data_IF_941747687737
#
_entry.id   IF_941747687737
#
_cell.length_a   1.000
_cell.length_b   1.000
_cell.length_c   1.000
_cell.angle_alpha   90.00
_cell.angle_beta   90.00
_cell.angle_gamma   90.00
#
_symmetry.space_group_name_H-M   'P 1'
#
loop_
_entity.id
_entity.type
_entity.pdbx_description
1 polymer ?
#
# COMPACT_ATOMS: atom_id res chain seq x y z
N UNK A 1 -6.52 3.93 4.96
CA UNK A 1 -5.17 4.81 5.49
C UNK A 1 -5.19 5.99 4.67
N UNK A 2 -5.00 6.83 5.63
CA UNK A 2 -4.63 8.74 5.20
C UNK A 2 -3.45 8.76 4.32
N UNK A 3 -4.32 9.30 3.18
CA UNK A 3 -2.43 9.53 2.20
C UNK A 3 -2.96 11.25 1.73
N UNK A 4 -1.99 11.97 1.45
CA UNK A 4 -2.24 12.60 0.21
C UNK A 4 -1.77 12.65 -0.76
N UNK A 5 -2.46 13.03 -2.30
CA UNK A 5 -1.81 12.64 -3.17
C UNK A 5 -1.10 14.11 -3.73
N UNK A 6 0.41 13.86 -4.16
CA UNK A 6 0.97 14.77 -4.62
C UNK A 6 1.31 15.13 -6.43
N UNK A 7 0.81 14.46 -7.07
CA UNK A 7 0.75 14.12 -8.47
C UNK A 7 -0.32 13.15 -9.18
N UNK A 8 -0.72 13.93 -10.40
CA UNK A 8 -1.35 13.00 -11.17
C UNK A 8 -0.24 12.26 -12.24
N UNK A 9 -0.27 11.13 -12.53
CA UNK A 9 0.42 10.42 -13.25
C UNK A 9 -0.35 9.84 -14.57
N UNK A 10 0.32 9.41 -15.79
CA UNK A 10 -0.03 8.84 -17.13
C UNK A 10 -1.21 7.44 -16.12
N UNK A 11 -2.55 7.15 -16.75
CA UNK A 11 -3.35 6.09 -16.83
C UNK A 11 -4.06 6.23 -15.55
N UNK A 12 -4.40 7.63 -15.12
CA UNK A 12 -5.38 6.86 -13.63
C UNK A 12 -4.27 6.83 -12.54
N UNK A 13 -2.91 6.87 -12.59
CA UNK A 13 -2.00 6.60 -11.59
C UNK A 13 -1.90 8.23 -10.91
N UNK A 14 -1.30 7.82 -9.74
CA UNK A 14 -1.40 9.18 -8.87
C UNK A 14 -0.20 8.98 -7.84
N UNK A 15 1.06 9.29 -7.65
CA UNK A 15 1.76 9.30 -6.59
C UNK A 15 1.11 10.43 -5.42
N UNK A 16 1.45 9.64 -4.22
CA UNK A 16 0.73 9.58 -2.74
C UNK A 16 1.97 9.67 -1.79
N UNK A 17 1.93 10.34 -0.49
CA UNK A 17 2.32 10.35 0.15
C UNK A 17 1.25 9.88 1.81
N UNK A 18 2.04 9.04 2.51
CA UNK A 18 0.94 8.27 3.85
C UNK A 18 2.22 8.87 4.77
N UNK A 19 1.26 8.29 6.09
CA UNK A 19 2.91 8.32 7.67
C UNK A 19 3.64 7.13 7.21
N UNK A 20 3.45 6.06 6.49
CA UNK A 20 5.00 5.44 6.01
C UNK A 20 5.72 5.47 5.32
N UNK A 21 5.74 6.48 4.75
CA UNK A 21 6.74 6.43 2.46
C UNK A 21 5.65 7.15 1.75
N UNK A 22 6.40 7.09 0.68
CA UNK A 22 5.77 7.41 -0.64
C UNK A 22 5.58 6.21 -1.68
N UNK A 23 4.66 6.10 -2.21
CA UNK A 23 4.08 4.80 -2.86
C UNK A 23 3.27 5.41 -4.68
N UNK A 24 3.60 4.81 -5.52
CA UNK A 24 2.31 5.19 -6.87
C UNK A 24 1.29 4.22 -6.74
N UNK A 25 0.17 4.70 -6.96
CA UNK A 25 -1.19 3.46 -7.05
C UNK A 25 -1.82 3.54 -8.31
N UNK A 26 -3.23 3.20 -8.52
CA UNK A 26 -4.02 2.88 -9.92
C UNK A 26 -5.25 3.95 -8.55
N UNK A 27 -5.29 4.55 -9.24
CA UNK A 27 -6.72 5.66 -8.77
C UNK A 27 -8.20 4.83 -8.98
N UNK A 28 -9.09 4.45 -8.82
CA UNK A 28 -10.33 3.86 -9.22
C UNK A 28 -11.89 4.51 -9.59
N UNK A 29 -11.61 5.81 -8.55
CA UNK A 29 -12.91 6.56 -8.34
C UNK A 29 -12.79 7.96 -9.44
N UNK A 30 -13.31 8.77 -8.92
CA UNK A 30 -13.23 10.43 -9.46
C UNK A 30 -11.85 10.51 -9.70
N UNK A 31 -11.26 11.32 -10.35
CA UNK A 31 -9.82 11.94 -10.71
C UNK A 31 -9.92 12.68 -9.11
N UNK A 32 -7.89 12.42 -7.97
CA UNK A 32 -8.35 13.01 -7.29
C UNK A 32 -7.46 14.40 -7.02
N UNK A 33 -7.57 15.41 -6.12
CA UNK A 33 -6.75 16.74 -6.50
C UNK A 33 -5.37 16.31 -5.79
N UNK A 34 -4.20 17.21 -6.49
CA UNK A 34 -2.79 17.20 -5.76
C UNK A 34 -3.24 18.22 -4.64
N UNK A 35 -2.23 17.57 -3.62
CA UNK A 35 -2.06 18.76 -2.58
C UNK A 35 -3.76 17.85 -1.72
N UNK A 36 -4.39 17.49 -1.65
CA UNK A 36 -5.60 17.17 -1.00
C UNK A 36 -5.17 16.11 -0.05
N UNK A 37 -5.49 15.32 0.97
CA UNK A 37 -5.57 14.52 2.04
C UNK A 37 -7.00 13.65 1.56
N UNK A 38 -6.95 12.35 1.85
CA UNK A 38 -7.80 11.47 1.36
C UNK A 38 -7.83 10.41 2.23
N UNK A 39 -8.95 9.79 2.67
CA UNK A 39 -8.53 8.23 3.38
C UNK A 39 -9.12 7.16 2.24
N UNK A 40 -7.88 6.26 1.64
CA UNK A 40 -8.26 4.89 1.11
C UNK A 40 -8.26 3.51 1.20
N UNK A 41 -8.70 3.03 1.08
CA UNK A 41 -8.42 1.93 0.95
C UNK A 41 -7.76 1.44 -0.47
N UNK A 42 -6.40 0.67 0.63
CA UNK A 42 -5.69 -0.08 -0.57
C UNK A 42 -6.18 -1.43 -0.81
N UNK A 43 -6.12 -1.94 -2.29
CA UNK A 43 -6.39 -3.15 -2.89
C UNK A 43 -4.60 -3.83 -3.46
N UNK A 44 -4.83 -4.75 -3.14
CA UNK A 44 -3.42 -5.58 -3.69
C UNK A 44 -3.98 -6.17 -4.95
N UNK A 45 -3.50 -5.83 -6.58
CA UNK A 45 -4.59 -6.68 -7.48
C UNK A 45 -4.50 -8.32 -7.09
N UNK A 46 -2.83 -8.61 -6.69
CA UNK A 46 -2.69 -9.81 -7.34
C UNK A 46 -2.73 -10.72 -5.81
N UNK A 47 -2.82 -12.22 -5.59
CA UNK A 47 -2.28 -12.88 -5.09
C UNK A 47 -1.28 -13.28 -4.23
N UNK A 48 -0.86 -13.15 -3.24
CA UNK A 48 0.17 -12.25 -2.77
C UNK A 48 0.68 -13.90 -2.56
N UNK A 49 1.78 -14.80 -2.78
CA UNK A 49 2.35 -16.21 -2.32
C UNK A 49 2.86 -15.92 -1.20
N UNK A 50 3.11 -16.45 -0.42
CA UNK A 50 3.90 -16.25 0.79
C UNK A 50 5.33 -16.98 0.74
N UNK A 51 5.81 -16.89 -0.87
CA UNK A 51 6.89 -16.95 -1.37
C UNK A 51 7.42 -15.36 -2.09
N UNK A 52 6.36 -14.69 -1.94
CA UNK A 52 6.77 -13.50 -2.15
C UNK A 52 6.66 -12.63 -0.69
N UNK A 53 6.51 -12.83 0.79
CA UNK A 53 6.83 -12.34 1.85
C UNK A 53 8.44 -12.86 2.33
N UNK A 54 8.85 -11.51 2.87
CA UNK A 54 10.19 -12.21 3.23
C UNK A 54 10.45 -11.02 4.77
N UNK A 55 11.29 -11.47 5.60
CA UNK A 55 11.05 -11.19 6.98
C UNK A 55 12.17 -9.79 6.53
N UNK A 56 11.32 -8.73 6.97
CA UNK A 56 12.47 -7.59 6.90
C UNK A 56 13.23 -7.10 8.57
N UNK A 57 14.24 -6.32 8.21
CA UNK A 57 15.03 -6.15 9.58
C UNK A 57 14.26 -4.89 9.93
N UNK A 58 13.59 -4.07 9.06
CA UNK A 58 12.97 -2.53 8.91
C UNK A 58 11.84 -2.92 10.35
N UNK A 59 11.91 -2.07 11.62
CA UNK A 59 11.53 -2.01 12.34
C UNK A 59 9.77 -0.87 12.83
N UNK A 60 9.98 -0.64 11.70
CA UNK A 60 8.78 0.83 11.72
C UNK A 60 7.90 -0.06 10.05
N UNK A 61 6.42 0.14 10.31
CA UNK A 61 5.48 0.24 8.98
C UNK A 61 6.28 1.15 8.03
N UNK A 62 6.39 0.60 6.76
CA UNK A 62 7.12 1.11 5.06
C UNK A 62 6.38 0.82 4.08
N UNK A 63 6.34 1.88 2.97
CA UNK A 63 5.60 1.73 1.61
C UNK A 63 6.54 2.69 0.95
N UNK A 64 6.66 1.69 -0.23
CA UNK A 64 8.07 2.40 -1.13
C UNK A 64 7.45 2.03 -2.64
N UNK A 65 8.13 3.26 -3.47
CA UNK A 65 7.68 2.14 -4.92
C UNK A 65 8.73 2.54 -5.12
N UNK A 66 9.39 1.80 -6.20
CA UNK A 66 10.53 1.88 -7.08
C UNK A 66 10.33 1.11 -8.71
N UNK A 67 11.39 1.35 -9.55
CA UNK A 67 11.17 0.27 -10.83
C UNK A 67 10.92 -0.81 -10.80
N UNK A 68 10.97 -1.78 -9.80
CA UNK A 68 10.30 -3.23 -9.65
C UNK A 68 9.13 -3.54 -8.92
N UNK A 69 8.59 -2.59 -8.07
CA UNK A 69 7.10 -2.51 -7.61
C UNK A 69 6.89 -1.30 -6.49
N UNK A 70 6.14 -1.98 -5.78
CA UNK A 70 5.86 -1.62 -4.68
C UNK A 70 6.25 -2.38 -3.37
N UNK A 71 6.79 -1.79 -2.16
CA UNK A 71 7.63 -2.48 -0.91
C UNK A 71 6.78 -2.08 0.36
N UNK A 72 6.20 -3.31 0.55
CA UNK A 72 5.41 -3.05 1.97
C UNK A 72 6.03 -3.63 3.38
N UNK A 73 6.50 -2.66 4.42
CA UNK A 73 6.87 -3.78 5.22
C UNK A 73 5.47 -3.33 6.66
N UNK A 74 5.34 -4.26 6.75
CA UNK A 74 4.24 -4.06 8.35
C UNK A 74 4.51 -5.66 9.13
N UNK A 75 3.15 -5.57 10.00
CA UNK A 75 3.01 -6.97 11.19
C UNK A 75 2.46 -7.54 10.34
N UNK A 76 2.61 -8.70 9.81
CA UNK A 76 2.27 -9.79 9.42
C UNK A 76 0.91 -10.50 10.99
N UNK A 77 -0.28 -9.96 10.74
CA UNK A 77 -1.05 -10.21 12.09
C UNK A 77 -1.71 -11.55 11.59
N UNK A 78 -1.92 -12.36 10.58
CA UNK A 78 -2.87 -13.33 10.47
C UNK A 78 -2.57 -13.73 9.12
N UNK A 79 -2.34 -15.51 9.38
CA UNK A 79 -2.32 -16.11 8.29
C UNK A 79 -3.62 -17.29 8.20
N UNK A 80 -4.75 -16.79 7.78
CA UNK A 80 -5.73 -17.61 8.12
C UNK A 80 -6.41 -19.30 7.28
N UNK A 81 -6.16 -20.21 7.85
CA UNK A 81 -6.41 -21.26 6.91
C UNK A 81 -7.17 -21.21 5.69
N UNK A 82 -8.10 -20.11 5.43
CA UNK A 82 -8.94 -19.66 4.31
C UNK A 82 -8.39 -19.40 3.07
N UNK A 83 -7.29 -18.78 3.29
CA UNK A 83 -5.81 -18.33 2.36
C UNK A 83 -5.94 -17.16 2.29
N UNK A 84 -6.22 -16.39 3.09
CA UNK A 84 -6.18 -14.64 2.69
C UNK A 84 -5.04 -14.10 4.21
N UNK A 85 -4.15 -13.37 4.19
CA UNK A 85 -2.75 -12.88 4.84
C UNK A 85 -3.22 -11.45 4.96
N UNK A 86 -3.26 -10.96 6.42
CA UNK A 86 -3.47 -9.54 7.18
C UNK A 86 -2.60 -9.02 7.46
N UNK A 87 -1.71 -7.78 6.69
CA UNK A 87 -0.57 -7.02 6.66
C UNK A 87 -1.21 -6.29 7.98
N UNK A 88 -0.45 -5.49 8.59
CA UNK A 88 -1.08 -4.51 9.80
C UNK A 88 -0.13 -3.09 9.41
N UNK A 89 0.06 -2.08 9.08
CA UNK A 89 0.45 -0.82 9.27
C UNK A 89 -0.30 -0.06 10.15
N UNK A 90 0.38 -0.27 11.77
CA UNK A 90 0.36 -0.02 12.69
C UNK A 90 -2.06 0.31 12.80
N UNK A 91 -2.39 1.52 12.56
CA UNK A 91 -3.80 2.01 12.26
C UNK A 91 -4.38 1.48 11.28
N UNK A 92 -3.62 1.10 9.80
CA UNK A 92 -3.99 0.68 8.65
C UNK A 92 -4.10 -1.26 8.23
N UNK A 93 -5.17 -1.50 7.72
CA UNK A 93 -4.64 -2.96 7.23
C UNK A 93 -5.00 -3.02 6.15
N UNK A 94 -4.15 -4.06 5.36
CA UNK A 94 -4.17 -4.49 3.96
C UNK A 94 -4.47 -6.10 4.12
N UNK A 95 -5.33 -6.39 3.55
CA UNK A 95 -5.34 -7.95 3.36
C UNK A 95 -5.52 -8.30 1.65
N UNK A 96 -4.80 -9.44 1.66
CA UNK A 96 -4.32 -9.87 0.16
C UNK A 96 -4.33 -11.74 0.09
#
# INVERSE_FOLDING_TARGET
>A
MEIKVQEKLSNGRVQFVSAYGECIGVWADEEPEPGRKYTIKVTVPDKVSVEALQESDEKHCMLEADDEGVFIVGQLEDYEEDGFAVLRLEESIIRF
#
